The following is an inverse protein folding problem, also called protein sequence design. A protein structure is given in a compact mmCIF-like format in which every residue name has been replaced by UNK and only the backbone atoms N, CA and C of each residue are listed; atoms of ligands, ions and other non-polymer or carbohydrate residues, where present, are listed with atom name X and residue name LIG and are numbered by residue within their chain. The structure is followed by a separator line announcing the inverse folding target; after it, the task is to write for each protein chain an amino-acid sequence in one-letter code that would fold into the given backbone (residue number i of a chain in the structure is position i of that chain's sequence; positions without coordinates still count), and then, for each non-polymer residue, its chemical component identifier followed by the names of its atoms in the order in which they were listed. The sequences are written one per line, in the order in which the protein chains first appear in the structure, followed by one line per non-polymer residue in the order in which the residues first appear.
data_IF_964312262048
#
_entry.id   IF_964312262048
#
_cell.length_a   1.000
_cell.length_b   1.000
_cell.length_c   1.000
_cell.angle_alpha   90.00
_cell.angle_beta   90.00
_cell.angle_gamma   90.00
#
_symmetry.space_group_name_H-M   'P 1'
#
loop_
_entity.id
_entity.type
_entity.pdbx_description
1 polymer ?
#
# COMPACT_ATOMS: atom_id res chain seq x y z
N UNK A 1 6.96 9.05 -13.31
CA UNK A 1 5.66 8.55 -13.84
C UNK A 1 4.59 9.94 -14.33
N UNK A 2 4.53 10.25 -13.12
CA UNK A 2 3.10 11.64 -13.75
C UNK A 2 3.88 12.43 -15.20
N UNK A 3 5.20 13.01 -15.09
CA UNK A 3 5.54 13.28 -16.43
C UNK A 3 5.47 12.62 -17.30
N UNK A 4 5.99 11.64 -17.56
CA UNK A 4 5.74 10.75 -18.54
C UNK A 4 4.16 10.25 -19.09
N UNK A 5 3.57 10.29 -17.45
CA UNK A 5 1.93 10.10 -18.16
C UNK A 5 1.43 11.41 -18.90
N UNK A 6 2.15 12.41 -18.52
CA UNK A 6 1.53 13.88 -19.37
C UNK A 6 1.88 13.08 -20.92
N UNK A 7 3.12 13.45 -21.25
CA UNK A 7 4.09 12.78 -22.38
C UNK A 7 3.07 11.69 -23.54
N UNK A 8 2.31 10.88 -22.82
CA UNK A 8 1.59 9.68 -23.16
C UNK A 8 0.51 10.11 -23.09
N UNK A 9 -0.09 11.58 -23.42
CA UNK A 9 -1.48 11.71 -23.73
C UNK A 9 -2.54 11.89 -22.77
N UNK A 10 -2.42 11.53 -21.35
CA UNK A 10 -2.77 11.72 -20.03
C UNK A 10 -2.84 13.45 -19.13
N UNK A 11 -3.21 14.29 -20.10
CA UNK A 11 -2.71 15.33 -19.42
C UNK A 11 -2.81 16.09 -18.04
N UNK A 12 -3.74 15.29 -17.72
CA UNK A 12 -3.94 15.77 -15.68
C UNK A 12 -2.99 14.36 -15.13
N UNK A 13 -2.22 13.70 -15.80
CA UNK A 13 -1.23 13.11 -15.09
C UNK A 13 -1.56 12.19 -13.74
N UNK A 14 -0.91 12.03 -12.74
CA UNK A 14 -1.51 11.69 -11.60
C UNK A 14 -2.27 12.59 -10.57
N UNK A 15 -3.28 12.68 -9.93
CA UNK A 15 -3.18 13.08 -8.76
C UNK A 15 -3.30 12.80 -7.73
N UNK A 16 -2.65 13.15 -6.50
CA UNK A 16 -1.61 12.17 -5.14
C UNK A 16 -2.23 13.22 -4.13
N UNK A 17 -2.72 12.52 -3.32
CA UNK A 17 -2.81 12.69 -1.40
C UNK A 17 -1.52 11.62 -1.20
N UNK A 18 -0.83 12.17 -0.22
CA UNK A 18 0.29 11.72 1.08
C UNK A 18 -0.41 11.98 2.09
N UNK A 19 -1.08 11.13 3.30
CA UNK A 19 -1.44 10.86 4.05
C UNK A 19 -0.50 10.55 5.17
N UNK A 20 0.49 10.94 5.99
CA UNK A 20 1.30 10.97 7.05
C UNK A 20 1.41 11.98 8.20
N UNK A 21 1.24 11.05 9.84
CA UNK A 21 1.44 12.07 10.83
C UNK A 21 2.21 12.40 11.22
N UNK A 22 3.69 11.71 10.72
CA UNK A 22 5.32 12.04 10.79
C UNK A 22 5.89 13.37 11.16
N UNK A 23 6.35 13.60 11.82
CA UNK A 23 7.71 14.93 11.15
C UNK A 23 9.04 14.14 11.24
N UNK A 24 9.48 15.22 10.21
CA UNK A 24 11.40 14.63 10.33
C UNK A 24 11.95 14.41 11.28
N UNK A 25 12.57 13.64 11.56
CA UNK A 25 13.48 13.76 12.77
C UNK A 25 15.16 13.40 13.03
N UNK A 26 15.77 14.01 13.33
CA UNK A 26 17.41 13.35 13.01
C UNK A 26 17.64 12.19 12.50
N UNK A 27 17.16 11.37 13.11
CA UNK A 27 17.52 9.79 12.50
C UNK A 27 17.14 9.67 11.25
N UNK A 28 16.28 10.59 10.55
CA UNK A 28 15.50 9.96 9.15
C UNK A 28 16.56 10.80 7.78
N UNK A 29 17.89 11.88 8.33
CA UNK A 29 18.34 12.27 7.96
C UNK A 29 19.06 11.25 7.11
N UNK A 30 19.68 11.14 6.19
CA UNK A 30 20.82 9.89 5.32
C UNK A 30 20.49 8.62 5.08
N UNK A 31 18.76 8.33 5.86
CA UNK A 31 18.39 6.67 5.00
C UNK A 31 16.80 7.40 4.31
N UNK A 32 17.11 8.63 4.06
CA UNK A 32 15.47 9.25 3.56
C UNK A 32 15.80 10.19 2.63
N UNK A 33 15.21 11.14 2.41
CA UNK A 33 14.86 12.12 1.31
C UNK A 33 14.74 13.11 2.35
N UNK A 34 15.65 13.58 3.03
CA UNK A 34 15.27 14.61 4.46
C UNK A 34 16.45 15.57 4.28
N UNK A 35 16.38 16.69 4.50
CA UNK A 35 17.64 17.43 4.65
C UNK A 35 17.88 17.79 5.95
N UNK A 36 18.82 18.59 6.91
CA UNK A 36 18.86 18.83 7.86
C UNK A 36 17.88 20.14 8.92
N UNK A 37 17.55 20.79 7.61
CA UNK A 37 16.69 22.10 7.76
C UNK A 37 15.12 21.78 7.35
N UNK A 38 14.53 20.20 7.38
CA UNK A 38 13.64 20.05 7.18
C UNK A 38 13.04 18.87 8.71
N UNK A 39 13.96 19.00 9.53
CA UNK A 39 14.27 18.39 11.19
C UNK A 39 12.90 19.60 11.64
N UNK A 40 11.83 18.62 12.42
CA UNK A 40 10.75 19.06 13.17
C UNK A 40 9.49 19.71 11.77
N UNK A 41 9.80 19.78 10.92
CA UNK A 41 8.95 19.67 9.70
C UNK A 41 7.77 18.59 9.66
N UNK A 42 6.27 18.52 8.62
CA UNK A 42 5.94 17.08 8.04
C UNK A 42 6.46 16.60 7.01
N UNK A 43 6.21 15.16 7.39
CA UNK A 43 7.12 14.14 6.59
C UNK A 43 6.11 14.52 5.10
N UNK A 44 5.11 14.39 4.99
CA UNK A 44 4.34 14.52 3.76
C UNK A 44 4.20 15.89 3.26
N UNK A 45 4.30 16.63 3.91
CA UNK A 45 4.40 18.25 3.40
C UNK A 45 5.57 18.65 2.86
N UNK A 46 6.49 17.96 3.42
CA UNK A 46 7.80 18.61 2.84
C UNK A 46 7.99 17.54 1.23
N UNK A 47 7.49 16.58 1.53
CA UNK A 47 7.87 15.60 -0.03
C UNK A 47 6.86 15.88 -1.29
N UNK A 48 5.61 16.51 -0.87
CA UNK A 48 4.66 16.90 -1.67
C UNK A 48 4.95 18.03 -1.90
N UNK A 49 5.52 19.37 -1.33
CA UNK A 49 5.80 20.33 -1.56
C UNK A 49 7.47 20.46 -2.61
N UNK A 50 7.79 19.49 -2.22
CA UNK A 50 8.90 19.49 -3.20
C UNK A 50 8.65 18.70 -4.84
N UNK A 51 8.12 17.96 -4.55
CA UNK A 51 7.28 17.38 -6.22
C UNK A 51 6.18 18.01 -6.99
N UNK A 52 5.50 18.98 -6.17
CA UNK A 52 4.98 20.50 -6.88
C UNK A 52 6.06 20.83 -7.53
N UNK A 53 7.01 21.81 -7.00
CA UNK A 53 8.13 22.29 -7.28
C UNK A 53 8.60 21.72 -8.17
N UNK A 54 9.21 20.86 -7.93
CA UNK A 54 9.61 19.97 -9.42
C UNK A 54 9.02 19.35 -10.41
N UNK A 55 8.18 19.55 -10.51
CA UNK A 55 6.70 18.68 -11.56
C UNK A 55 5.54 19.80 -11.61
N UNK A 56 5.30 20.61 -11.18
CA UNK A 56 4.55 21.67 -10.95
C UNK A 56 3.21 21.29 -10.81
N UNK A 57 2.85 20.31 -10.03
CA UNK A 57 1.93 19.11 -9.83
C UNK A 57 0.87 20.50 -8.75
N UNK A 58 0.00 19.90 -8.43
CA UNK A 58 -1.16 20.25 -7.16
C UNK A 58 -1.34 19.46 -6.07
N UNK A 59 -0.24 18.44 -5.92
CA UNK A 59 -0.65 17.44 -5.54
C UNK A 59 -0.78 18.05 -3.68
N UNK A 60 -1.29 16.91 -2.57
CA UNK A 60 -2.05 17.27 -1.90
C UNK A 60 -1.22 16.40 -0.58
N UNK A 61 -1.23 16.88 0.62
CA UNK A 61 -0.73 16.27 1.88
C UNK A 61 -1.47 16.73 2.98
N UNK A 62 -1.52 15.70 3.62
CA UNK A 62 -2.72 15.90 5.39
C UNK A 62 -2.00 15.19 6.43
N UNK A 63 -1.54 15.72 7.14
CA UNK A 63 -0.83 15.64 8.41
C UNK A 63 -1.72 14.94 9.54
N UNK A 64 -1.82 13.61 9.08
CA UNK A 64 -2.81 12.97 10.17
C UNK A 64 -2.33 11.20 9.72
N UNK A 65 -3.46 10.51 10.94
CA UNK A 65 -3.00 9.20 10.85
C UNK A 65 -4.56 8.55 9.91
N UNK A 66 -3.85 7.62 9.10
CA UNK A 66 -5.33 6.74 8.67
C UNK A 66 -5.64 6.08 10.12
N UNK A 67 -7.05 5.67 10.30
CA UNK A 67 -8.01 5.15 11.36
C UNK A 67 -9.16 4.50 10.90
N UNK A 68 -9.90 3.66 11.84
CA UNK A 68 -10.54 2.37 11.52
C UNK A 68 -12.02 3.39 11.08
N UNK A 69 -12.23 4.76 11.51
CA UNK A 69 -12.99 5.48 11.27
C UNK A 69 -12.50 6.57 10.02
N UNK A 70 -11.90 6.72 9.25
CA UNK A 70 -11.25 7.48 7.90
C UNK A 70 -12.11 7.16 6.93
N UNK A 71 -11.97 7.94 5.89
CA UNK A 71 -12.73 8.07 4.96
C UNK A 71 -11.47 8.64 3.84
N UNK A 72 -11.37 8.30 2.79
CA UNK A 72 -10.57 9.35 1.89
C UNK A 72 -11.68 10.17 1.01
N UNK A 73 -11.05 11.62 1.31
CA UNK A 73 -11.80 12.38 0.45
C UNK A 73 -12.71 12.34 -1.00
N UNK A 74 -11.86 11.69 -1.82
CA UNK A 74 -12.30 11.32 -3.04
C UNK A 74 -12.37 9.64 -2.93
N UNK A 75 -12.77 9.22 -3.60
CA UNK A 75 -13.11 7.95 -4.63
C UNK A 75 -11.84 7.76 -5.02
N UNK A 76 -10.71 7.05 -4.55
CA UNK A 76 -9.20 6.43 -5.24
C UNK A 76 -9.42 5.73 -5.57
N UNK A 77 -8.52 5.81 -7.12
CA UNK A 77 -8.28 4.26 -8.00
C UNK A 77 -7.55 3.29 -7.38
N UNK A 78 -6.30 3.78 -6.75
CA UNK A 78 -4.91 3.13 -6.19
C UNK A 78 -4.76 3.76 -4.64
N UNK A 79 -4.71 2.98 -3.81
CA UNK A 79 -4.15 3.55 -2.42
C UNK A 79 -2.79 2.38 -1.96
N UNK A 80 -1.44 3.75 -2.19
CA UNK A 80 -0.38 2.68 -1.51
C UNK A 80 -0.62 2.61 -0.18
N UNK A 81 0.19 1.80 0.67
CA UNK A 81 0.25 1.09 1.85
C UNK A 81 1.31 0.85 2.22
N UNK A 82 2.49 2.40 2.90
CA UNK A 82 3.97 1.91 3.65
C UNK A 82 3.77 2.14 4.80
N UNK A 83 2.64 1.81 5.25
CA UNK A 83 2.96 1.48 7.07
C UNK A 83 3.26 0.48 7.65
N UNK A 84 4.10 0.66 8.70
CA UNK A 84 4.71 -0.06 9.32
C UNK A 84 4.41 -0.95 10.58
N UNK A 85 3.46 -0.99 10.44
CA UNK A 85 2.60 -1.68 11.41
C UNK A 85 1.18 -2.58 10.80
N UNK A 86 1.08 -3.36 11.84
CA UNK A 86 -0.42 -4.42 11.15
C UNK A 86 -1.60 -3.51 11.18
N UNK A 87 -2.29 -2.85 12.31
CA UNK A 87 -2.97 -2.24 13.14
C UNK A 87 -3.01 -0.82 11.74
N UNK A 88 -1.96 -0.37 11.64
CA UNK A 88 -1.95 0.83 10.42
C UNK A 88 -2.77 0.06 9.14
N UNK A 89 -2.07 -0.91 8.52
CA UNK A 89 -2.85 -2.06 7.34
C UNK A 89 -4.40 -2.12 7.63
N UNK A 90 -4.92 -2.74 8.99
CA UNK A 90 -6.12 -3.07 9.02
C UNK A 90 -6.48 -1.69 8.58
N UNK A 91 -6.46 -0.48 9.00
CA UNK A 91 -7.19 0.84 8.94
C UNK A 91 -7.22 1.49 7.84
N UNK A 92 -6.28 1.30 6.99
CA UNK A 92 -5.80 1.50 5.49
C UNK A 92 -7.10 1.03 4.84
N UNK A 93 -7.37 -0.43 5.03
CA UNK A 93 -8.19 -1.84 4.16
C UNK A 93 -9.35 -0.72 4.48
N UNK A 94 -9.62 -0.60 5.99
CA UNK A 94 -11.03 -0.47 6.39
C UNK A 94 -11.71 1.11 5.74
N UNK A 95 -10.61 1.65 5.54
CA UNK A 95 -11.10 3.09 4.88
C UNK A 95 -11.07 3.22 3.86
N UNK A 96 -10.55 2.33 2.33
CA UNK A 96 -10.65 1.66 1.39
C UNK A 96 -12.08 1.49 1.01
N UNK A 97 -12.42 0.37 1.91
CA UNK A 97 -13.56 -0.51 1.33
C UNK A 97 -15.17 0.85 2.09
N UNK A 98 -14.65 1.55 2.74
CA UNK A 98 -15.78 2.90 3.23
C UNK A 98 -15.79 4.24 2.39
N UNK A 99 -14.86 4.39 1.77
CA UNK A 99 -14.69 5.20 0.29
C UNK A 99 -14.82 4.94 -1.13
N UNK A 100 -14.40 3.72 -1.45
CA UNK A 100 -14.39 3.45 -2.88
C UNK A 100 -16.28 2.98 -2.90
N UNK A 101 -16.82 3.05 -4.20
CA UNK A 101 -18.38 2.98 -4.57
C UNK A 101 -17.95 1.52 -5.30
N UNK A 102 -17.03 1.09 -5.97
CA UNK A 102 -17.03 -0.66 -6.60
C UNK A 102 -15.73 -1.26 -6.28
N UNK A 103 -14.50 -0.80 -6.43
CA UNK A 103 -13.30 -1.29 -6.17
C UNK A 103 -12.54 -0.16 -5.99
N UNK A 104 -10.95 -0.27 -5.27
CA UNK A 104 -9.67 0.50 -5.83
C UNK A 104 -8.72 -0.55 -5.80
N UNK A 105 -7.45 -0.21 -6.40
CA UNK A 105 -6.13 -1.27 -5.82
C UNK A 105 -5.87 -0.55 -4.75
N UNK A 106 -5.49 -1.41 -4.14
CA UNK A 106 -4.81 -1.04 -2.69
C UNK A 106 -3.29 -1.86 -3.05
N UNK A 107 -2.20 -1.22 -3.02
CA UNK A 107 -0.51 -1.53 -3.61
C UNK A 107 -0.34 -1.33 -2.07
N UNK A 108 0.31 -2.84 -1.75
CA UNK A 108 1.21 -2.91 0.20
C UNK A 108 2.56 -3.06 -0.17
N UNK A 109 3.11 -2.20 0.35
CA UNK A 109 4.33 -2.28 0.97
C UNK A 109 4.90 -2.38 2.22
N UNK A 110 6.14 -3.33 2.15
CA UNK A 110 6.50 -4.57 3.05
C UNK A 110 7.90 -4.24 3.36
N UNK A 111 8.58 -4.67 4.28
CA UNK A 111 10.19 -4.69 4.36
C UNK A 111 10.76 -4.79 5.63
N UNK A 112 11.69 -5.77 5.85
CA UNK A 112 12.44 -6.01 7.20
C UNK A 112 13.99 -5.84 6.73
N UNK A 113 14.79 -6.06 7.38
CA UNK A 113 16.18 -5.55 7.00
C UNK A 113 17.04 -5.70 5.85
N UNK A 114 16.21 -6.74 5.62
CA UNK A 114 17.23 -7.20 3.74
C UNK A 114 15.79 -7.73 2.93
N UNK A 115 14.86 -7.86 3.12
CA UNK A 115 13.75 -8.41 2.69
C UNK A 115 12.70 -7.47 2.42
N UNK A 116 11.67 -7.80 1.51
CA UNK A 116 10.30 -6.94 1.03
C UNK A 116 9.91 -7.54 0.11
N UNK A 117 8.00 -6.91 0.10
CA UNK A 117 7.66 -7.68 -0.77
C UNK A 117 6.34 -6.20 -0.85
N UNK A 118 6.10 -6.21 -2.40
CA UNK A 118 5.25 -5.64 -3.07
C UNK A 118 4.12 -6.01 -3.73
N UNK A 119 2.73 -5.44 -2.78
CA UNK A 119 1.62 -6.94 -3.44
C UNK A 119 0.77 -5.78 -4.08
N UNK A 120 0.31 -5.72 -5.10
CA UNK A 120 -0.95 -4.96 -5.95
C UNK A 120 -2.44 -6.17 -5.65
N UNK A 121 -3.19 -5.91 -5.02
CA UNK A 121 -4.53 -6.56 -4.79
C UNK A 121 -5.83 -5.04 -5.15
N UNK A 122 -7.12 -5.68 -4.96
CA UNK A 122 -8.29 -5.10 -5.58
C UNK A 122 -8.78 -5.44 -4.12
N UNK A 123 -9.50 -4.19 -3.66
CA UNK A 123 -10.16 -3.71 -2.66
C UNK A 123 -11.49 -3.44 -2.64
N UNK A 124 -12.67 -4.46 -2.86
CA UNK A 124 -13.97 -3.63 -2.82
C UNK A 124 -14.69 -2.80 -2.04
N UNK A 125 -15.63 -2.09 -2.41
CA UNK A 125 -16.35 -1.35 -1.66
C UNK A 125 -17.48 -2.01 -1.00
N UNK A 126 -18.43 -1.75 0.12
CA UNK A 126 -19.33 -2.40 0.90
C UNK A 126 -20.76 -2.48 0.03
N UNK A 127 -20.65 -1.86 -1.42
CA UNK A 127 -21.67 -2.02 -1.83
C UNK A 127 -21.54 -2.45 -3.52
N UNK A 128 -20.17 -2.82 -3.50
CA UNK A 128 -19.76 -3.65 -4.63
C UNK A 128 -20.23 -5.20 -4.73
N UNK A 129 -20.87 -5.52 -6.09
CA UNK A 129 -21.71 -7.19 -6.04
C UNK A 129 -20.51 -8.07 -7.08
N UNK A 130 -19.23 -7.78 -7.46
CA UNK A 130 -18.09 -8.62 -7.92
C UNK A 130 -17.43 -9.63 -7.32
N UNK A 131 -17.78 -10.59 -7.66
CA UNK A 131 -17.14 -11.93 -6.47
C UNK A 131 -15.89 -12.14 -6.89
N UNK A 132 -14.96 -12.00 -8.11
CA UNK A 132 -14.09 -12.14 -8.30
C UNK A 132 -12.81 -10.62 -8.23
N UNK A 133 -12.07 -10.58 -7.54
CA UNK A 133 -11.22 -9.69 -7.52
C UNK A 133 -9.69 -10.50 -7.57
N UNK A 134 -8.24 -9.30 -7.46
CA UNK A 134 -7.21 -9.97 -7.59
C UNK A 134 -7.04 -9.81 -5.84
N UNK A 135 -6.11 -10.92 -5.38
CA UNK A 135 -6.00 -10.74 -3.86
C UNK A 135 -4.81 -10.01 -3.57
N UNK A 136 -5.05 -8.76 -2.45
CA UNK A 136 -4.70 -7.67 -1.67
C UNK A 136 -3.40 -8.92 -0.52
N UNK A 137 -2.17 -7.98 -0.16
CA UNK A 137 -1.74 -8.91 0.76
C UNK A 137 -2.44 -9.48 1.76
N UNK A 138 -3.40 -8.60 2.52
CA UNK A 138 -3.91 -9.27 3.65
C UNK A 138 -5.16 -10.66 3.24
N UNK A 139 -5.19 -11.07 2.06
CA UNK A 139 -5.84 -11.99 1.87
C UNK A 139 -4.42 -13.23 1.65
N UNK A 140 -3.78 -13.14 1.25
CA UNK A 140 -2.61 -13.90 1.16
C UNK A 140 -1.97 -14.14 2.46
N UNK A 141 -1.67 -12.90 3.44
CA UNK A 141 -1.00 -13.26 4.45
C UNK A 141 -2.25 -12.16 5.58
N UNK A 142 -3.00 -13.05 6.19
CA UNK A 142 -3.99 -12.62 7.04
C UNK A 142 -3.33 -11.79 8.30
N UNK A 143 -2.06 -12.50 8.68
CA UNK A 143 -1.35 -11.81 10.20
C UNK A 143 -0.89 -10.42 9.88
N UNK A 144 -0.93 -10.13 8.51
CA UNK A 144 -0.09 -8.28 8.32
C UNK A 144 -1.60 -7.48 8.85
N UNK A 145 -2.72 -7.66 9.26
CA UNK A 145 -3.24 -7.37 9.38
C UNK A 145 -3.82 -7.11 11.06
N UNK A 146 -2.93 -8.11 11.68
CA UNK A 146 -3.44 -9.17 12.97
C UNK A 146 -2.83 -7.76 14.12
N UNK A 147 -3.13 -6.68 14.36
CA UNK A 147 -2.69 -5.66 15.60
C UNK A 147 -2.19 -6.40 16.67
N UNK A 148 -2.86 -7.71 17.10
CA UNK A 148 -2.28 -8.20 18.51
C UNK A 148 -0.91 -8.74 18.36
N UNK A 149 -0.39 -8.91 16.97
CA UNK A 149 0.77 -9.38 16.80
C UNK A 149 1.95 -8.17 16.54
N UNK A 150 1.55 -6.91 16.79
CA UNK A 150 2.42 -5.61 16.85
C UNK A 150 3.21 -5.57 18.20
N UNK A 151 4.21 -5.44 17.71
CA UNK A 151 5.43 -5.36 19.54
C UNK A 151 5.27 -4.61 19.88
N UNK A 152 5.65 -4.61 21.10
CA UNK A 152 4.94 -3.84 22.11
C UNK A 152 6.75 -2.76 22.38
N UNK A 153 7.41 -3.12 21.32
CA UNK A 153 8.88 -2.70 21.67
C UNK A 153 8.96 -1.65 20.50
N UNK A 154 7.88 -0.81 19.71
CA UNK A 154 8.48 -0.23 18.73
C UNK A 154 8.82 1.11 18.88
N UNK A 155 10.11 0.89 20.13
CA UNK A 155 10.24 2.56 20.14
C UNK A 155 11.33 3.36 19.07
N UNK A 156 11.19 4.44 18.58
CA UNK A 156 11.47 5.10 17.60
C UNK A 156 13.33 4.81 18.00
N UNK A 157 13.87 4.38 16.57
CA UNK A 157 15.51 4.60 17.05
C UNK A 157 16.35 5.85 17.58
N UNK A 158 16.91 5.79 18.19
CA UNK A 158 17.45 6.94 18.93
C UNK A 158 18.55 7.81 18.26
N UNK A 159 19.12 6.65 17.02
CA UNK A 159 20.60 6.82 16.22
C UNK A 159 19.77 6.66 14.84
N UNK A 160 20.86 7.28 13.95
CA UNK A 160 21.43 6.57 12.53
C UNK A 160 21.22 4.98 12.73
N UNK A 161 22.50 5.18 13.48
CA UNK A 161 23.37 3.63 13.86
C UNK A 161 22.27 2.21 14.09
N UNK A 162 21.56 2.74 15.11
CA UNK A 162 20.33 1.99 15.43
C UNK A 162 19.10 1.61 14.31
N UNK A 163 19.01 2.82 13.35
CA UNK A 163 17.98 2.95 12.40
C UNK A 163 18.47 1.54 11.15
N UNK A 164 20.02 2.31 11.11
CA UNK A 164 20.19 1.22 10.15
C UNK A 164 20.87 -0.23 10.22
N UNK A 165 21.21 -0.12 11.86
CA UNK A 165 20.71 -1.82 12.44
C UNK A 165 19.53 -2.75 12.24
N UNK A 166 18.38 -1.63 11.97
CA UNK A 166 17.18 -2.31 12.04
C UNK A 166 16.74 -2.97 10.16
N UNK A 167 17.49 -1.91 9.62
CA UNK A 167 16.60 -1.35 7.87
C UNK A 167 18.49 -0.99 6.91
N UNK A 168 18.21 -1.86 6.71
CA UNK A 168 19.39 -1.54 5.23
C UNK A 168 18.87 -0.01 4.68
N UNK A 169 19.98 0.47 4.20
CA UNK A 169 20.00 1.67 3.46
C UNK A 169 19.14 2.00 2.08
N UNK A 170 19.71 0.80 1.82
CA UNK A 170 18.38 1.00 0.22
C UNK A 170 17.32 -0.13 -0.05
N UNK A 171 16.91 -0.63 1.16
CA UNK A 171 15.38 -1.45 0.92
C UNK A 171 14.48 -0.62 0.65
N UNK A 172 14.03 0.36 1.56
CA UNK A 172 12.98 1.54 1.25
C UNK A 172 13.19 1.68 -0.18
N UNK A 173 14.31 1.95 -0.96
CA UNK A 173 14.24 2.51 -2.51
C UNK A 173 14.28 1.57 -3.41
N UNK A 174 14.30 0.30 -2.88
CA UNK A 174 13.97 -1.27 -4.03
C UNK A 174 12.76 -0.96 -4.00
N UNK A 175 12.12 -1.25 -2.89
CA UNK A 175 10.46 -1.10 -2.88
C UNK A 175 10.19 -0.48 -3.43
N UNK A 176 10.00 1.15 -3.32
CA UNK A 176 9.47 2.01 -4.08
C UNK A 176 9.67 1.86 -5.55
N UNK A 177 11.09 1.49 -5.89
CA UNK A 177 11.19 1.46 -7.03
C UNK A 177 10.18 0.08 -7.74
N UNK A 178 10.34 -0.96 -7.24
CA UNK A 178 9.46 -2.52 -7.65
C UNK A 178 8.33 -1.81 -7.42
N UNK A 179 7.44 -0.97 -6.74
CA UNK A 179 6.10 -0.94 -6.65
C UNK A 179 5.87 0.16 -8.07
N UNK A 180 6.91 0.97 -8.16
CA UNK A 180 6.56 2.03 -9.28
C UNK A 180 6.99 1.48 -10.64
N UNK A 181 7.86 0.25 -10.63
CA UNK A 181 7.38 -0.29 -12.42
C UNK A 181 6.26 -0.85 -12.26
N UNK A 182 5.37 -1.76 -11.13
CA UNK A 182 4.54 -2.67 -11.55
C UNK A 182 3.04 -1.24 -11.54
N UNK A 183 3.22 -0.34 -10.92
CA UNK A 183 2.33 0.81 -11.47
C UNK A 183 2.65 1.15 -12.74
N UNK A 184 3.92 1.53 -13.65
CA UNK A 184 4.09 1.71 -14.83
C UNK A 184 3.87 0.70 -15.24
N UNK A 185 3.49 -0.38 -15.59
CA UNK A 185 3.54 -1.34 -16.44
C UNK A 185 1.63 -1.21 -16.20
N UNK A 186 1.29 -0.94 -15.11
CA UNK A 186 -0.24 -1.05 -15.31
C UNK A 186 -0.79 0.20 -16.10
N UNK A 187 -0.07 1.74 -16.02
CA UNK A 187 -0.84 2.37 -16.69
C UNK A 187 -0.25 2.59 -18.08
N UNK A 188 1.22 2.35 -18.59
CA UNK A 188 1.61 2.24 -19.79
C UNK A 188 0.50 1.19 -20.41
N UNK A 189 0.54 0.01 -19.93
CA UNK A 189 -0.23 -0.87 -20.95
C UNK A 189 -1.46 -1.22 -20.69
N UNK A 190 -2.63 -1.36 -19.18
CA UNK A 190 -3.58 -1.30 -19.23
C UNK A 190 -3.72 -2.75 -18.04
N UNK A 191 -2.56 -3.52 -18.25
CA UNK A 191 -2.22 -4.79 -17.77
C UNK A 191 -0.96 -5.19 -16.93
N UNK A 192 -0.61 -6.43 -16.39
CA UNK A 192 0.13 -6.87 -15.57
C UNK A 192 0.44 -7.91 -15.83
N UNK A 193 1.34 -9.04 -16.26
CA UNK A 193 2.11 -10.06 -15.94
C UNK A 193 2.14 -10.67 -14.38
N UNK A 194 2.10 -9.85 -13.27
CA UNK A 194 2.68 -10.17 -12.37
C UNK A 194 1.77 -9.07 -11.43
N UNK A 195 1.21 -9.51 -9.91
CA UNK A 195 0.69 -8.55 -9.12
C UNK A 195 1.73 -8.41 -7.90
N UNK A 196 2.65 -8.47 -7.79
CA UNK A 196 3.68 -8.24 -6.77
C UNK A 196 4.67 -9.01 -6.97
N UNK A 197 5.67 -8.36 -6.41
CA UNK A 197 7.08 -9.22 -5.95
C UNK A 197 7.80 -9.56 -4.64
N UNK A 198 8.72 -10.00 -4.18
CA UNK A 198 9.38 -10.80 -3.41
C UNK A 198 10.64 -10.23 -3.26
N UNK A 199 11.60 -9.27 -2.75
CA UNK A 199 12.80 -8.97 -3.08
C UNK A 199 13.53 -8.99 -1.54
N UNK A 200 14.97 -10.13 -2.20
CA UNK A 200 15.58 -9.65 -1.46
C UNK A 200 17.15 -9.17 -1.42
N UNK A 201 17.37 -8.10 -0.77
CA UNK A 201 18.46 -7.68 -1.52
C UNK A 201 19.94 -7.97 -0.77
N UNK A 202 20.09 -8.61 -0.11
CA UNK A 202 21.30 -9.02 0.45
C UNK A 202 21.52 -10.73 -0.12
N UNK A 203 20.47 -11.50 -0.79
CA UNK A 203 20.95 -13.08 -1.85
C UNK A 203 20.73 -12.14 -3.32
N UNK A 204 20.31 -11.09 -3.78
CA UNK A 204 19.86 -10.70 -4.75
C UNK A 204 18.43 -11.33 -5.26
N UNK A 205 17.99 -11.99 -4.28
CA UNK A 205 17.08 -12.47 -5.24
C UNK A 205 15.56 -11.55 -5.22
N UNK A 206 14.87 -12.06 -6.65
CA UNK A 206 13.56 -11.01 -6.67
C UNK A 206 12.82 -12.37 -7.48
N UNK A 207 11.39 -12.46 -6.83
CA UNK A 207 10.34 -13.35 -7.08
C UNK A 207 9.36 -12.70 -7.17
N UNK A 208 8.63 -12.99 -8.61
CA UNK A 208 6.91 -11.74 -8.94
C UNK A 208 5.60 -13.16 -8.31
N UNK A 209 5.10 -12.57 -8.00
CA UNK A 209 3.77 -13.07 -7.50
C UNK A 209 3.11 -12.93 -8.88
N UNK A 210 2.91 -14.45 -9.49
CA UNK A 210 1.96 -14.44 -10.23
C UNK A 210 0.95 -14.18 -10.50
N UNK A 211 0.09 -13.85 -11.03
CA UNK A 211 -2.03 -13.56 -11.65
C UNK A 211 -2.38 -15.28 -12.15
N UNK A 212 -1.97 -15.83 -11.40
CA UNK A 212 -2.83 -17.38 -10.68
C UNK A 212 -3.02 -18.12 -10.04
N UNK A 213 -4.56 -18.25 -9.66
CA UNK A 213 -5.24 -19.00 -8.14
C UNK A 213 -4.65 -20.30 -7.84
N UNK A 214 -3.48 -20.79 -8.61
CA UNK A 214 -2.87 -22.09 -8.19
C UNK A 214 -1.51 -21.59 -7.45
N UNK A 215 -1.20 -20.49 -7.97
CA UNK A 215 0.27 -19.79 -6.93
C UNK A 215 -0.52 -19.16 -5.54
N UNK A 216 -1.67 -18.54 -5.88
CA UNK A 216 -2.25 -17.79 -4.53
C UNK A 216 -2.87 -19.23 -3.44
N UNK A 217 -2.84 -20.21 -4.14
CA UNK A 217 -3.02 -21.25 -2.87
C UNK A 217 -1.93 -21.81 -1.74
N UNK A 218 -0.83 -21.43 -2.29
CA UNK A 218 0.20 -22.02 -1.89
C UNK A 218 0.50 -20.80 -0.52
N UNK A 219 -0.53 -19.84 -0.40
CA UNK A 219 -0.73 -18.81 0.84
C UNK A 219 -2.16 -19.20 1.40
N UNK A 220 -2.67 -20.32 0.98
CA UNK A 220 -3.76 -20.21 2.15
C UNK A 220 -4.96 -19.69 1.02
N UNK A 221 -4.71 -18.66 0.37
CA UNK A 221 -5.83 -18.11 -0.13
C UNK A 221 -6.48 -18.85 -1.57
N UNK A 222 -7.88 -19.36 -1.51
CA UNK A 222 -8.00 -20.18 -2.33
C UNK A 222 -10.16 -19.35 -2.61
N UNK A 223 -9.91 -18.96 -4.31
CA UNK A 223 -10.95 -18.06 -4.71
C UNK A 223 -11.96 -18.77 -4.45
N UNK A 224 -12.22 -20.00 -4.60
CA UNK A 224 -13.86 -20.88 -4.10
C UNK A 224 -14.02 -20.53 -2.81
N UNK A 225 -13.17 -20.38 -1.68
CA UNK A 225 -13.79 -20.46 -0.26
C UNK A 225 -13.92 -19.13 0.20
N UNK A 226 -13.20 -18.02 -1.05
CA UNK A 226 -13.51 -16.47 -0.91
C UNK A 226 -14.77 -15.82 -1.12
N UNK A 227 -15.53 -16.52 -1.63
CA UNK A 227 -17.21 -16.40 -2.29
C UNK A 227 -17.92 -16.16 -0.99
N UNK A 228 -18.51 -15.09 -0.76
CA UNK A 228 -19.62 -15.55 0.48
C UNK A 228 -20.64 -15.51 0.37
N UNK A 229 -20.92 -17.27 1.12
CA UNK A 229 -21.73 -18.21 1.23
C UNK A 229 -23.07 -17.39 1.19
N UNK A 230 -23.75 -17.48 -0.12
CA UNK A 230 -25.40 -17.30 -0.34
C UNK A 230 -26.08 -17.91 0.91
N UNK A 231 -26.59 -16.70 1.99
CA UNK A 231 -27.55 -16.98 2.67
C UNK A 231 -28.85 -17.57 1.72
N UNK A 232 -28.64 -18.78 2.00
CA UNK A 232 -30.10 -19.71 1.43
C UNK A 232 -31.22 -18.82 2.10
N UNK A 233 -32.19 -18.31 1.30
CA UNK A 233 -33.15 -17.89 1.78
C UNK A 233 -34.21 -19.05 2.73
N UNK A 234 -34.15 -18.50 3.22
CA UNK A 234 -35.18 -20.21 4.82
C UNK A 234 -36.40 -19.87 4.21
N UNK A 235 -36.58 -20.72 3.85
CA UNK A 235 -37.97 -20.84 3.52
C UNK A 235 -38.78 -20.54 4.60
N UNK A 236 -39.93 -19.69 4.07
CA UNK A 236 -40.91 -19.48 4.98
C UNK A 236 -42.05 -20.64 4.98
N UNK A 237 -42.01 -21.38 6.02
CA UNK A 237 -42.76 -22.12 6.75
C UNK A 237 -44.16 -21.22 7.00
N UNK A 238 -45.29 -22.16 5.89
CA UNK A 238 -46.38 -21.66 6.01
C UNK A 238 -47.25 -22.32 7.07
N UNK A 239 -47.52 -21.50 7.74
CA UNK A 239 -48.42 -22.11 9.00
C UNK A 239 -49.98 -21.89 8.32
N UNK A 240 -50.64 -22.86 8.37
CA UNK A 240 -51.96 -22.96 8.16
C UNK A 240 -52.76 -22.63 9.10
#
# INVERSE_FOLDING_TARGET
MHLAMVELGHPAGLDVLVIDPDTVSKTNIGRQNFWPSDVGQSKAEILVNRCNMLMRTGWSAEKSSVTDDSRFRHNPDIVIGCVDNRKGRAAVLKAIKRSVNQSAYYLDLGNTEHTGQVILGEVFGTSCKRENRLPHAADLYPDIIDGSLDDKDDAPSCSLAEALDKQSLFINDTMANAACSLLWELFRYGQITHHGQFVNIKSGRVTPLAIDPEAWKRFGYDEKQAKPKRRSKAAKVQAA
#
